data_IF_432192664617
#
_entry.id   IF_432192664617
#
_cell.length_a   1.000
_cell.length_b   1.000
_cell.length_c   1.000
_cell.angle_alpha   90.00
_cell.angle_beta   90.00
_cell.angle_gamma   90.00
#
_symmetry.space_group_name_H-M   'P 1'
#
loop_
_entity.id
_entity.type
_entity.pdbx_description
1 polymer ?
#
# COMPACT_ATOMS: atom_id res chain seq x y z
N UNK A 1 -7.95 9.25 28.57
CA UNK A 1 -7.31 9.67 26.82
C UNK A 1 -8.01 11.72 27.43
N UNK A 2 -6.88 12.16 26.63
CA UNK A 2 -6.60 13.18 26.38
C UNK A 2 -8.28 14.01 25.44
N UNK A 3 -8.55 15.31 25.91
CA UNK A 3 -9.70 15.85 25.15
C UNK A 3 -9.61 15.90 23.48
N UNK A 4 -8.99 16.48 23.07
CA UNK A 4 -8.72 16.37 21.84
C UNK A 4 -8.56 15.25 20.90
N UNK A 5 -7.92 13.65 21.29
CA UNK A 5 -8.37 12.46 20.77
C UNK A 5 -9.34 12.02 20.84
N UNK A 6 -10.36 12.32 22.23
CA UNK A 6 -11.67 12.09 21.87
C UNK A 6 -13.03 12.69 20.93
N UNK A 7 -12.09 13.79 20.82
CA UNK A 7 -13.42 14.69 19.54
C UNK A 7 -12.73 13.62 18.09
N UNK A 8 -11.55 14.07 18.35
CA UNK A 8 -11.29 13.62 16.59
C UNK A 8 -11.39 11.99 16.25
N UNK A 9 -11.75 11.40 17.24
CA UNK A 9 -12.39 10.20 17.12
C UNK A 9 -14.19 10.14 17.08
N UNK A 10 -14.70 11.06 17.67
CA UNK A 10 -16.47 10.89 17.30
C UNK A 10 -16.33 11.67 15.82
N UNK A 11 -15.77 12.72 15.58
CA UNK A 11 -15.62 13.11 14.48
C UNK A 11 -15.43 12.02 13.43
N UNK A 12 -14.05 11.28 13.59
CA UNK A 12 -14.45 10.41 12.46
C UNK A 12 -15.33 9.07 12.34
N UNK A 13 -15.67 8.32 13.78
CA UNK A 13 -17.12 7.74 13.16
C UNK A 13 -18.43 8.86 12.55
N UNK A 14 -18.45 9.82 13.09
CA UNK A 14 -19.36 10.68 12.39
C UNK A 14 -19.16 10.53 10.46
N UNK A 15 -18.36 11.16 10.42
CA UNK A 15 -17.79 11.28 8.72
C UNK A 15 -17.91 9.86 7.85
N UNK A 16 -17.64 8.94 9.10
CA UNK A 16 -17.48 7.35 8.07
C UNK A 16 -19.66 7.21 8.46
N UNK A 17 -19.86 7.93 9.03
CA UNK A 17 -21.74 7.31 8.52
C UNK A 17 -22.02 6.11 10.12
N UNK A 18 -20.74 5.96 10.96
CA UNK A 18 -20.66 4.70 11.80
C UNK A 18 -21.47 5.31 12.71
N UNK A 19 -23.30 5.78 12.67
CA UNK A 19 -23.99 6.29 13.80
C UNK A 19 -23.96 4.97 15.00
N UNK A 20 -23.76 4.10 15.14
CA UNK A 20 -24.42 3.30 16.21
C UNK A 20 -23.26 3.56 16.88
N UNK A 21 -21.70 3.44 16.34
CA UNK A 21 -20.85 3.76 17.53
C UNK A 21 -20.44 4.74 17.91
N UNK A 22 -21.13 5.75 17.17
CA UNK A 22 -20.63 7.76 17.79
C UNK A 22 -21.83 7.27 18.90
N UNK A 23 -22.65 6.58 18.85
CA UNK A 23 -23.97 6.98 19.87
C UNK A 23 -23.76 5.77 21.12
N UNK A 24 -22.82 4.39 21.02
CA UNK A 24 -22.80 4.08 22.40
C UNK A 24 -21.34 4.95 23.02
N UNK A 25 -20.32 5.34 21.99
CA UNK A 25 -19.36 6.16 22.53
C UNK A 25 -19.60 7.82 23.10
N UNK A 26 -20.79 7.99 23.19
CA UNK A 26 -21.44 9.44 23.33
C UNK A 26 -22.33 8.78 24.72
N UNK A 27 -22.99 7.98 24.90
CA UNK A 27 -23.31 7.00 25.97
C UNK A 27 -22.62 6.75 26.99
N UNK A 28 -21.11 6.28 26.96
CA UNK A 28 -20.28 5.87 27.55
C UNK A 28 -19.56 6.59 28.16
N UNK A 29 -19.61 7.72 27.37
CA UNK A 29 -18.66 9.45 27.89
C UNK A 29 -19.72 9.63 28.82
N UNK A 30 -20.66 9.34 29.12
CA UNK A 30 -21.94 10.57 29.83
C UNK A 30 -21.41 9.48 31.62
N UNK A 31 -21.41 8.58 31.16
CA UNK A 31 -21.37 7.45 32.37
C UNK A 31 -20.01 7.65 32.89
N UNK A 32 -18.98 8.30 32.69
CA UNK A 32 -17.94 8.83 32.97
C UNK A 32 -17.64 9.73 33.84
N UNK A 33 -17.09 9.77 35.48
CA UNK A 33 -17.37 10.88 36.48
C UNK A 33 -15.68 11.84 36.23
N UNK A 34 -14.57 11.15 35.64
CA UNK A 34 -13.00 11.65 35.58
C UNK A 34 -13.02 11.89 34.25
N UNK A 35 -13.56 12.85 33.41
CA UNK A 35 -12.74 13.05 32.04
C UNK A 35 -11.88 13.94 31.89
N UNK A 36 -12.05 15.18 33.17
CA UNK A 36 -11.27 16.33 33.22
C UNK A 36 -11.71 17.24 31.84
N UNK A 37 -12.67 16.69 31.30
CA UNK A 37 -13.85 18.15 29.89
C UNK A 37 -15.22 17.24 30.21
N UNK A 38 -16.09 18.10 29.93
CA UNK A 38 -17.50 17.66 30.10
C UNK A 38 -17.91 16.92 28.51
N UNK A 39 -19.24 16.35 28.70
CA UNK A 39 -19.59 15.84 26.99
C UNK A 39 -20.04 16.57 26.24
N UNK A 40 -20.78 17.55 27.19
CA UNK A 40 -21.39 18.80 26.07
C UNK A 40 -20.75 19.48 25.33
N UNK A 41 -19.12 19.77 25.87
CA UNK A 41 -18.10 20.68 25.03
C UNK A 41 -17.70 19.09 23.85
N UNK A 42 -17.81 18.20 24.39
CA UNK A 42 -17.20 17.32 23.02
C UNK A 42 -18.16 17.55 21.91
N UNK A 43 -19.61 17.02 22.32
CA UNK A 43 -20.54 17.28 21.57
C UNK A 43 -20.71 18.77 20.37
N UNK A 44 -20.80 19.40 21.16
CA UNK A 44 -20.43 20.82 20.63
C UNK A 44 -18.98 21.07 19.71
N UNK A 45 -17.96 20.69 19.56
CA UNK A 45 -16.63 20.63 19.36
C UNK A 45 -16.56 19.01 17.77
N UNK A 46 -17.71 18.28 18.24
CA UNK A 46 -17.63 17.15 17.30
C UNK A 46 -18.34 18.01 16.02
N UNK A 47 -19.64 18.67 16.76
CA UNK A 47 -20.78 19.21 15.84
C UNK A 47 -20.11 20.32 14.90
N UNK A 48 -18.91 21.34 15.54
CA UNK A 48 -18.72 22.34 14.85
C UNK A 48 -17.51 22.17 13.55
N UNK A 49 -18.04 22.83 12.60
CA UNK A 49 -17.86 22.84 11.35
C UNK A 49 -16.40 23.84 11.52
N UNK A 50 -14.75 23.00 11.74
CA UNK A 50 -13.69 23.43 11.37
C UNK A 50 -13.49 24.16 10.45
N UNK A 51 -13.20 25.61 10.30
CA UNK A 51 -12.43 26.21 9.12
C UNK A 51 -11.10 25.96 9.10
N UNK A 52 -10.38 25.46 10.64
CA UNK A 52 -9.60 25.27 10.33
C UNK A 52 -8.80 23.81 8.97
N UNK A 53 -7.58 23.60 8.89
CA UNK A 53 -7.46 23.39 7.99
C UNK A 53 -7.24 21.96 8.15
N UNK A 54 -8.06 21.21 7.51
CA UNK A 54 -8.37 19.88 8.17
C UNK A 54 -7.09 19.07 7.98
N UNK A 55 -6.58 18.67 9.71
CA UNK A 55 -6.00 17.27 9.57
C UNK A 55 -6.18 16.17 8.33
N UNK A 56 -6.12 16.92 7.43
CA UNK A 56 -5.37 16.10 6.25
C UNK A 56 -4.40 15.73 6.40
N UNK A 57 -3.28 15.91 7.82
CA UNK A 57 -2.26 14.57 8.11
C UNK A 57 -3.12 13.17 7.84
N UNK A 58 -3.32 12.89 7.07
CA UNK A 58 -3.56 11.34 6.81
C UNK A 58 -2.27 10.67 7.92
N UNK A 59 -2.71 9.61 8.38
CA UNK A 59 -1.55 8.82 9.35
C UNK A 59 -0.28 8.77 8.69
N UNK A 60 0.81 9.15 9.19
CA UNK A 60 1.86 9.65 9.17
C UNK A 60 2.80 8.41 8.20
N UNK A 61 2.02 7.22 8.51
CA UNK A 61 2.25 6.15 7.06
C UNK A 61 2.12 6.22 6.23
N UNK A 62 1.11 7.05 5.71
CA UNK A 62 0.30 7.56 4.42
C UNK A 62 0.99 8.55 3.97
N UNK A 63 2.35 9.48 4.46
CA UNK A 63 2.95 10.32 3.34
C UNK A 63 4.20 9.19 2.40
N UNK A 64 4.18 9.90 1.10
CA UNK A 64 5.10 9.63 0.51
C UNK A 64 6.57 9.53 0.95
N UNK A 65 7.35 8.78 0.77
CA UNK A 65 9.25 8.48 1.29
C UNK A 65 9.69 7.92 0.63
N UNK A 66 10.55 8.29 -0.06
CA UNK A 66 11.46 7.70 -0.71
C UNK A 66 12.80 7.30 0.09
N UNK A 67 13.43 6.34 -0.27
CA UNK A 67 14.56 5.68 0.67
C UNK A 67 15.64 6.00 -0.17
N UNK A 68 16.59 6.33 0.54
CA UNK A 68 18.19 6.42 -0.01
C UNK A 68 18.70 5.08 0.29
N UNK A 69 18.76 4.32 -0.86
CA UNK A 69 19.00 3.04 -1.09
C UNK A 69 20.37 3.64 -1.62
N UNK A 70 21.68 2.64 -1.13
CA UNK A 70 22.43 2.59 -2.37
C UNK A 70 22.25 1.33 -3.06
N UNK A 71 21.91 1.78 -4.42
CA UNK A 71 21.59 0.58 -4.97
C UNK A 71 23.16 0.32 -6.09
N UNK A 72 24.20 0.75 -5.65
CA UNK A 72 25.46 0.23 -6.29
C UNK A 72 25.83 -0.83 -4.84
N UNK A 73 25.62 -0.92 -4.10
CA UNK A 73 25.83 -1.82 -2.84
C UNK A 73 24.92 -3.08 -2.71
N UNK A 74 23.76 -2.96 -3.25
CA UNK A 74 22.54 -3.66 -3.47
C UNK A 74 23.19 -4.27 -4.80
N UNK A 75 23.78 -4.03 -5.82
CA UNK A 75 24.03 -4.52 -6.97
C UNK A 75 25.34 -5.36 -6.97
N UNK A 76 26.39 -4.72 -6.37
CA UNK A 76 27.63 -5.57 -5.85
C UNK A 76 27.18 -6.98 -5.09
N UNK A 77 26.46 -6.66 -4.35
CA UNK A 77 26.02 -7.85 -3.68
C UNK A 77 25.35 -9.50 -4.53
N UNK A 78 25.27 -8.98 -5.84
CA UNK A 78 24.87 -10.11 -6.71
C UNK A 78 26.23 -10.37 -7.37
N UNK A 79 27.03 -9.48 -7.93
CA UNK A 79 27.86 -10.10 -9.20
C UNK A 79 29.45 -10.36 -7.94
N UNK A 80 29.66 -11.94 -7.87
CA UNK A 80 30.69 -12.71 -7.41
C UNK A 80 30.49 -13.17 -5.79
N UNK A 81 30.10 -12.29 -4.64
CA UNK A 81 29.63 -12.99 -3.77
C UNK A 81 29.39 -14.40 -3.25
N UNK A 82 29.95 -15.13 -2.68
CA UNK A 82 29.61 -16.78 -2.54
C UNK A 82 28.09 -16.59 -1.53
N UNK A 83 27.77 -17.58 -1.26
CA UNK A 83 26.28 -17.46 -1.07
C UNK A 83 26.62 -17.05 0.56
N UNK A 84 25.84 -15.81 0.64
CA UNK A 84 26.32 -15.37 2.16
C UNK A 84 26.08 -16.31 2.95
N UNK A 85 27.53 -15.85 3.35
CA UNK A 85 27.85 -16.63 4.91
C UNK A 85 27.03 -15.69 5.91
N UNK A 86 26.09 -16.70 6.40
CA UNK A 86 25.18 -15.90 7.46
C UNK A 86 25.28 -14.47 8.33
N UNK A 87 24.82 -13.33 7.32
CA UNK A 87 24.93 -12.38 7.20
C UNK A 87 24.12 -11.25 7.16
N UNK A 88 23.10 -10.71 7.56
CA UNK A 88 22.36 -9.62 7.26
C UNK A 88 21.91 -9.59 5.69
N UNK A 89 20.91 -9.94 5.21
CA UNK A 89 19.98 -9.41 3.89
C UNK A 89 19.61 -8.10 4.11
N UNK A 90 20.02 -6.99 3.56
CA UNK A 90 19.61 -5.78 3.30
C UNK A 90 18.35 -5.23 2.68
N UNK A 91 17.27 -4.43 3.17
CA UNK A 91 16.08 -4.20 2.19
C UNK A 91 16.44 -3.38 1.16
N UNK A 92 15.60 -3.62 -0.12
CA UNK A 92 15.85 -3.23 -1.24
C UNK A 92 14.49 -2.27 -1.65
N UNK A 93 13.67 -2.34 -0.49
CA UNK A 93 12.23 -1.62 -0.99
C UNK A 93 13.08 0.24 -0.94
N UNK A 94 12.18 0.92 -2.18
CA UNK A 94 12.44 2.23 -2.36
C UNK A 94 11.84 3.21 -2.05
N UNK A 95 10.43 2.73 -1.76
CA UNK A 95 9.46 3.35 -1.25
C UNK A 95 8.99 3.43 -0.08
N UNK A 96 7.84 3.94 0.41
CA UNK A 96 6.73 4.05 0.92
C UNK A 96 5.61 5.04 0.73
N UNK A 97 4.20 4.86 0.83
CA UNK A 97 3.74 3.64 1.42
C UNK A 97 3.54 2.80 -0.48
N UNK A 98 3.40 1.48 0.24
CA UNK A 98 3.55 0.31 -0.72
C UNK A 98 1.91 -0.40 -0.79
N UNK A 99 1.13 -0.27 -0.03
CA UNK A 99 -0.12 -0.50 -0.56
C UNK A 99 -0.94 0.37 -1.84
N UNK A 100 -1.49 -0.74 -2.97
CA UNK A 100 -1.91 0.00 -3.76
C UNK A 100 -3.34 1.20 -3.68
N UNK A 101 -3.80 0.75 -2.44
CA UNK A 101 -4.57 2.24 -1.75
C UNK A 101 -4.52 3.68 -1.40
N UNK A 102 -3.16 3.16 -0.97
CA UNK A 102 -2.42 4.91 -0.50
C UNK A 102 -1.27 5.23 -1.53
N UNK A 103 -0.74 4.74 -2.38
CA UNK A 103 -0.26 4.87 -3.46
C UNK A 103 -0.01 5.91 -4.20
N UNK A 104 0.49 7.76 -4.54
CA UNK A 104 0.01 8.10 -5.71
C UNK A 104 1.15 7.59 -6.98
N UNK A 105 0.16 7.27 -7.93
CA UNK A 105 0.83 6.62 -9.47
C UNK A 105 1.90 7.66 -9.83
N UNK A 106 1.73 8.61 -9.58
CA UNK A 106 2.53 9.88 -10.37
C UNK A 106 3.90 10.35 -9.72
N UNK A 107 4.06 9.21 -8.40
CA UNK A 107 5.00 9.57 -7.21
C UNK A 107 6.54 9.56 -8.34
N UNK A 108 7.50 10.29 -7.83
CA UNK A 108 8.80 9.97 -8.46
C UNK A 108 9.58 8.75 -8.75
N UNK A 109 9.03 8.13 -7.65
CA UNK A 109 9.57 6.76 -7.62
C UNK A 109 9.01 5.41 -8.74
N UNK A 110 8.00 6.21 -8.88
CA UNK A 110 7.73 5.50 -10.34
C UNK A 110 8.12 5.49 -11.62
N UNK A 111 8.57 7.61 -11.71
CA UNK A 111 9.36 7.53 -12.88
C UNK A 111 10.23 6.82 -13.57
N UNK A 112 9.73 5.96 -14.75
CA UNK A 112 10.49 4.94 -15.90
C UNK A 112 10.83 3.99 -14.49
N UNK A 113 9.99 3.42 -14.26
CA UNK A 113 10.48 2.67 -13.08
C UNK A 113 9.91 1.11 -13.93
N UNK A 114 10.70 -0.33 -13.32
CA UNK A 114 10.11 -1.21 -12.75
C UNK A 114 9.47 -1.73 -12.02
N UNK A 115 8.21 -2.09 -12.53
CA UNK A 115 7.40 -1.91 -11.18
C UNK A 115 6.86 -3.87 -11.25
N UNK A 116 6.98 -3.85 -9.80
CA UNK A 116 6.29 -5.32 -8.69
C UNK A 116 5.08 -5.26 -8.38
N UNK A 117 3.79 -5.40 -8.99
CA UNK A 117 2.51 -5.30 -8.30
C UNK A 117 2.65 -6.82 -7.78
N UNK A 118 2.23 -7.34 -6.57
CA UNK A 118 2.51 -8.04 -5.66
C UNK A 118 1.28 -8.34 -5.33
N UNK A 119 1.10 -9.56 -4.99
CA UNK A 119 -0.08 -9.86 -4.22
C UNK A 119 0.04 -10.09 -2.34
N UNK A 120 -0.14 -9.66 -1.57
CA UNK A 120 0.12 -9.27 -0.02
C UNK A 120 1.06 -10.65 1.02
N UNK A 121 0.69 -11.25 0.48
CA UNK A 121 1.20 -13.16 0.91
C UNK A 121 2.35 -13.48 0.34
N UNK A 122 2.36 -12.74 -1.16
CA UNK A 122 3.62 -13.23 -1.93
C UNK A 122 5.50 -12.57 -0.81
N UNK A 123 5.47 -11.50 -0.31
CA UNK A 123 6.62 -11.07 0.14
C UNK A 123 6.90 -11.88 1.83
N UNK A 124 5.68 -12.50 2.17
CA UNK A 124 5.55 -12.96 3.55
C UNK A 124 5.94 -15.10 3.05
N UNK A 125 5.31 -15.47 1.99
CA UNK A 125 6.00 -16.75 1.64
C UNK A 125 7.06 -16.86 1.06
N UNK A 126 7.67 -15.83 0.72
CA UNK A 126 9.21 -16.08 0.21
C UNK A 126 10.12 -15.38 1.19
N UNK A 127 11.30 -16.24 1.41
CA UNK A 127 12.16 -15.45 2.63
C UNK A 127 13.13 -14.94 1.81
N UNK A 128 13.27 -14.42 0.26
CA UNK A 128 14.29 -14.21 -0.32
C UNK A 128 13.49 -12.97 -1.54
N UNK A 129 12.49 -12.53 -0.82
CA UNK A 129 11.56 -11.77 -1.99
C UNK A 129 12.27 -10.51 -2.16
N UNK A 130 12.89 -9.32 -1.02
CA UNK A 130 13.61 -8.13 -1.31
C UNK A 130 15.08 -8.61 -2.23
N UNK A 131 15.72 -9.27 -2.24
CA UNK A 131 16.93 -10.05 -3.05
C UNK A 131 16.95 -10.79 -4.33
N UNK A 132 15.87 -11.15 -4.34
CA UNK A 132 15.55 -12.04 -5.71
C UNK A 132 14.36 -11.27 -6.26
N UNK A 133 13.52 -10.67 -6.00
CA UNK A 133 12.03 -10.35 -6.62
C UNK A 133 11.78 -8.63 -6.87
N UNK A 134 11.91 -8.08 -5.44
CA UNK A 134 12.09 -6.50 -5.18
C UNK A 134 13.11 -5.94 -6.19
N UNK A 135 14.18 -5.96 -5.94
CA UNK A 135 15.81 -5.32 -5.99
C UNK A 135 15.55 -4.61 -7.38
N UNK A 136 15.54 -3.47 -7.82
CA UNK A 136 15.57 -2.14 -8.48
C UNK A 136 14.23 -2.28 -9.29
N UNK A 137 13.65 -2.30 -8.36
CA UNK A 137 11.70 -2.07 -8.68
C UNK A 137 11.38 -1.38 -7.63
N UNK A 138 10.14 -0.79 -8.25
CA UNK A 138 9.41 -0.20 -7.90
C UNK A 138 8.19 -0.99 -7.15
N UNK A 139 7.91 -1.11 -5.49
CA UNK A 139 6.53 -1.79 -4.83
C UNK A 139 5.57 -1.35 -4.77
N UNK A 140 4.53 -2.19 -5.49
CA UNK A 140 2.91 -1.82 -5.14
C UNK A 140 2.43 -3.20 -4.58
N UNK A 141 1.47 -3.64 -3.51
CA UNK A 141 0.85 -4.42 -3.19
C UNK A 141 -0.86 -4.32 -3.23
N UNK A 142 -1.18 -4.99 -3.60
CA UNK A 142 -3.08 -5.46 -3.44
C UNK A 142 -3.11 -6.79 -3.12
N UNK A 143 -4.38 -6.88 -2.90
CA UNK A 143 -5.40 -7.87 -2.42
C UNK A 143 -6.89 -8.19 -2.92
N UNK A 144 -7.12 -8.23 -4.06
CA UNK A 144 -8.83 -8.44 -4.82
C UNK A 144 -9.79 -9.14 -3.59
N UNK A 145 -9.18 -10.02 -3.11
CA UNK A 145 -10.03 -10.43 -2.09
C UNK A 145 -10.47 -9.91 -0.38
N UNK A 146 -9.23 -8.96 -0.22
CA UNK A 146 -9.35 -7.49 0.66
C UNK A 146 -9.72 -6.21 0.80
N UNK A 147 -9.41 -6.03 -0.69
CA UNK A 147 -9.35 -4.81 -0.86
C UNK A 147 -10.80 -4.20 -1.82
N UNK A 148 -10.90 -2.88 -1.57
CA UNK A 148 -12.13 -2.61 -1.75
C UNK A 148 -12.25 -1.42 -2.94
N UNK A 149 -12.90 -1.21 -4.09
CA UNK A 149 -12.72 -0.41 -5.15
C UNK A 149 -11.76 -0.40 -5.74
N UNK A 150 -11.37 -1.56 -6.28
CA UNK A 150 -10.48 -2.25 -7.44
C UNK A 150 -10.22 -1.41 -8.81
N UNK A 151 -11.32 -0.77 -8.99
CA UNK A 151 -11.69 -0.20 -10.14
C UNK A 151 -10.43 1.14 -10.33
N UNK A 152 -10.36 1.67 -9.30
CA UNK A 152 -9.18 2.55 -8.55
C UNK A 152 -7.80 2.70 -8.81
N UNK A 153 -7.83 0.78 -8.77
CA UNK A 153 -6.49 0.39 -8.83
C UNK A 153 -5.86 0.48 -10.53
N UNK A 154 -6.90 -0.42 -11.14
CA UNK A 154 -6.81 -0.20 -13.04
C UNK A 154 -6.60 1.02 -13.15
N UNK A 155 -7.12 2.71 -12.36
CA UNK A 155 -7.05 3.88 -12.87
C UNK A 155 -5.46 4.12 -12.47
N UNK A 156 -5.00 4.13 -11.48
CA UNK A 156 -3.71 3.98 -10.72
C UNK A 156 -2.46 3.28 -11.69
N UNK A 157 -2.64 1.99 -12.46
CA UNK A 157 -2.15 1.42 -13.06
C UNK A 157 -1.96 2.54 -14.35
N UNK A 158 -3.02 2.33 -14.68
CA UNK A 158 -2.99 3.16 -16.39
C UNK A 158 -2.42 4.42 -16.40
N UNK A 159 -2.70 5.12 -14.67
CA UNK A 159 -1.73 6.34 -14.95
C UNK A 159 -0.12 6.15 -14.54
N UNK A 160 0.03 4.81 -13.92
CA UNK A 160 1.25 4.36 -13.93
C UNK A 160 2.12 4.55 -15.08
N UNK A 161 1.30 3.48 -15.89
CA UNK A 161 1.86 3.30 -17.48
C UNK A 161 1.90 4.42 -18.56
N UNK A 162 0.89 5.65 -18.36
CA UNK A 162 0.87 6.70 -19.57
C UNK A 162 1.44 7.87 -18.57
N UNK A 163 1.62 8.69 -17.58
CA UNK A 163 2.34 9.54 -16.98
C UNK A 163 3.44 8.94 -16.28
N UNK A 164 3.56 8.15 -15.14
CA UNK A 164 4.66 8.12 -15.13
C UNK A 164 5.28 7.27 -16.23
N UNK A 165 4.73 6.84 -16.84
CA UNK A 165 6.24 6.03 -18.00
C UNK A 165 6.67 4.86 -17.45
N UNK A 166 6.22 3.88 -16.64
CA UNK A 166 6.81 2.96 -16.32
C UNK A 166 7.35 2.16 -17.18
N UNK A 167 8.65 1.22 -17.26
CA UNK A 167 9.46 0.86 -18.27
C UNK A 167 8.47 -1.07 -18.20
N UNK A 168 8.44 -1.63 -17.00
CA UNK A 168 7.76 -2.78 -17.10
C UNK A 168 7.36 -3.23 -16.26
N UNK A 169 5.89 -3.99 -15.52
CA UNK A 169 5.33 -4.45 -14.99
C UNK A 169 5.12 -5.68 -14.79
N UNK A 170 6.11 -6.23 -13.62
CA UNK A 170 5.81 -7.69 -12.66
C UNK A 170 4.91 -7.85 -12.11
N UNK A 171 3.86 -8.71 -12.71
CA UNK A 171 2.81 -8.86 -11.88
C UNK A 171 2.90 -10.55 -11.09
N UNK A 172 3.17 -10.33 -9.70
CA UNK A 172 3.67 -11.84 -8.97
C UNK A 172 2.13 -12.25 -8.07
N UNK A 173 1.57 -13.06 -8.17
CA UNK A 173 0.42 -13.32 -7.44
C UNK A 173 0.81 -15.10 -6.92
N UNK A 174 0.12 -15.26 -6.24
CA UNK A 174 -0.03 -16.77 -5.10
C UNK A 174 -0.95 -17.75 -6.07
N UNK A 175 -0.48 -19.37 -6.01
CA UNK A 175 -1.21 -20.28 -6.61
C UNK A 175 -2.66 -20.26 -6.17
N UNK A 176 -3.17 -19.57 -5.17
CA UNK A 176 -4.71 -19.21 -4.78
C UNK A 176 -5.40 -18.73 -5.53
N UNK A 177 -6.65 -19.72 -6.03
CA UNK A 177 -7.54 -18.64 -6.69
C UNK A 177 -7.82 -17.49 -6.63
N UNK A 178 -8.10 -16.67 -5.50
CA UNK A 178 -8.30 -15.51 -4.84
C UNK A 178 -7.47 -14.50 -5.34
N UNK A 179 -5.93 -14.84 -5.77
CA UNK A 179 -5.13 -13.77 -6.82
C UNK A 179 -5.60 -13.26 -8.31
N UNK A 180 -6.59 -14.52 -8.82
CA UNK A 180 -6.67 -14.06 -10.28
C UNK A 180 -7.20 -12.92 -10.46
N UNK A 181 -7.70 -11.83 -9.58
CA UNK A 181 -8.58 -10.54 -9.96
C UNK A 181 -6.96 -9.72 -9.93
N UNK A 182 -6.04 -9.80 -9.39
CA UNK A 182 -4.68 -8.89 -9.48
C UNK A 182 -3.97 -9.30 -11.01
N UNK A 183 -4.08 -10.14 -11.77
CA UNK A 183 -3.66 -10.29 -12.98
C UNK A 183 -4.75 -9.48 -14.25
N UNK A 184 -6.07 -10.40 -13.54
CA UNK A 184 -7.14 -9.11 -14.62
C UNK A 184 -6.76 -7.24 -14.49
N UNK A 185 -6.19 -7.10 -13.07
CA UNK A 185 -6.51 -5.40 -12.94
C UNK A 185 -5.32 -5.40 -14.10
N UNK A 186 -4.31 -6.16 -13.54
CA UNK A 186 -2.92 -5.70 -14.42
C UNK A 186 -3.47 -5.85 -16.25
N UNK A 187 -3.93 -6.67 -16.46
CA UNK A 187 -4.52 -6.53 -18.08
C UNK A 187 -5.38 -5.37 -18.73
N UNK A 188 -6.24 -5.38 -17.62
CA UNK A 188 -7.19 -4.29 -17.93
C UNK A 188 -6.27 -2.87 -18.21
N UNK A 189 -5.57 -2.57 -17.08
CA UNK A 189 -4.91 -1.19 -17.27
C UNK A 189 -3.85 -1.45 -18.36
N UNK A 190 -3.26 -2.23 -18.60
CA UNK A 190 -2.62 -2.63 -20.03
C UNK A 190 -3.17 -2.12 -21.79
N UNK A 191 -4.56 -2.91 -21.20
CA UNK A 191 -5.47 -2.70 -22.63
C UNK A 191 -6.31 -1.77 -22.53
N UNK A 192 -6.35 -0.69 -21.51
CA UNK A 192 -6.63 0.76 -21.46
C UNK A 192 -5.76 1.97 -21.73
N UNK A 193 -4.34 1.84 -21.35
CA UNK A 193 -3.64 2.82 -21.60
C UNK A 193 -2.96 3.14 -22.74
N UNK A 194 -2.58 3.99 -23.32
CA UNK A 194 -2.52 4.60 -24.35
C UNK A 194 -0.89 3.93 -24.80
N UNK A 195 0.36 3.80 -23.68
CA UNK A 195 1.18 3.55 -23.90
C UNK A 195 1.72 1.83 -24.02
N UNK A 196 1.90 1.01 -24.23
CA UNK A 196 2.26 -0.64 -24.30
C UNK A 196 3.38 -0.61 -23.22
N UNK A 197 3.79 -1.68 -22.62
CA UNK A 197 4.81 -2.08 -21.70
C UNK A 197 4.77 -3.56 -21.91
N UNK A 198 5.49 -4.31 -21.28
CA UNK A 198 6.06 -5.71 -21.07
C UNK A 198 5.38 -5.76 -19.99
N UNK A 199 4.54 -6.94 -19.64
CA UNK A 199 3.75 -7.66 -18.15
C UNK A 199 4.92 -8.87 -18.25
N UNK A 200 4.76 -9.36 -17.40
CA UNK A 200 5.39 -10.29 -16.64
C UNK A 200 4.78 -11.07 -15.29
N UNK A 201 3.78 -12.20 -15.48
CA UNK A 201 3.33 -13.03 -14.31
C UNK A 201 4.33 -13.92 -14.04
N UNK A 202 4.00 -13.83 -12.40
CA UNK A 202 4.88 -14.91 -11.61
C UNK A 202 4.25 -15.39 -10.96
N UNK A 203 3.95 -16.64 -10.83
CA UNK A 203 2.98 -17.32 -10.10
C UNK A 203 3.81 -17.91 -8.69
N UNK A 204 3.48 -18.13 -7.57
CA UNK A 204 4.32 -18.28 -6.41
C UNK A 204 3.19 -19.40 -5.42
N UNK A 205 4.12 -20.36 -5.18
CA UNK A 205 3.56 -21.77 -4.18
C UNK A 205 3.11 -21.14 -2.97
N UNK A 206 2.16 -21.72 -2.13
CA UNK A 206 1.66 -21.67 -0.98
C UNK A 206 2.82 -21.45 0.27
N UNK A 207 4.37 -22.56 -0.49
CA UNK A 207 5.60 -22.24 0.12
C UNK A 207 6.54 -21.72 -0.22
N UNK A 208 6.15 -20.93 -1.02
CA UNK A 208 7.35 -19.89 -1.49
C UNK A 208 8.20 -20.06 -2.91
N UNK A 209 8.38 -21.35 -3.45
CA UNK A 209 8.58 -21.45 -4.66
C UNK A 209 7.73 -20.93 -5.93
N UNK A 210 8.62 -20.87 -7.00
CA UNK A 210 8.01 -20.42 -8.07
C UNK A 210 7.77 -21.19 -9.10
N UNK A 211 6.28 -21.43 -9.30
CA UNK A 211 5.30 -22.58 -9.85
C UNK A 211 5.73 -21.96 -11.44
N UNK A 212 5.68 -20.67 -12.19
CA UNK A 212 5.12 -20.52 -13.24
C UNK A 212 5.67 -18.74 -13.16
N UNK A 213 6.66 -19.00 -14.50
CA UNK A 213 6.66 -17.54 -15.23
C UNK A 213 6.25 -17.10 -16.10
N UNK A 214 5.64 -16.21 -16.82
CA UNK A 214 5.47 -16.08 -17.94
C UNK A 214 5.29 -14.46 -18.46
N UNK A 215 5.41 -14.39 -20.27
CA UNK A 215 4.79 -13.12 -20.32
C UNK A 215 3.86 -13.19 -21.15
N UNK A 216 2.94 -11.85 -20.73
CA UNK A 216 1.45 -11.92 -21.11
C UNK A 216 0.93 -10.69 -21.98
#
# INVERSE_FOLDING_TARGET
HGFNTVVAHLKHLREHGETVFLEEAISFLEQQEDLGFTVDEVKQKVHEKDDSPACSSGCPGSAPVVFDIDTDAVKNAAEGAPPAAAGHQPSTLMQWPVQMHLINPNAAYFQGADVLLAADCSAFSMGDFHSKHLKGKSLAIACPKLDSGTETYVQKLIAMIDEAKINTLQVMIMEVPCCGGLIQMAQMAVANATRKIPVKKTVVGIRGDIIAEEWI
#
